data_IF_695605559090
#
_entry.id   IF_695605559090
#
_cell.length_a   1.000
_cell.length_b   1.000
_cell.length_c   1.000
_cell.angle_alpha   90.00
_cell.angle_beta   90.00
_cell.angle_gamma   90.00
#
_symmetry.space_group_name_H-M   'P 1'
#
loop_
_entity.id
_entity.type
_entity.pdbx_description
1 polymer ?
#
# COMPACT_ATOMS: atom_id res chain seq x y z
N UNK A 1 -7.60 59.64 -6.01
CA UNK A 1 -7.32 58.82 -5.34
C UNK A 1 -7.32 57.61 -5.57
N UNK A 2 -6.47 56.81 -6.04
CA UNK A 2 -6.79 54.88 -6.70
C UNK A 2 -6.42 54.19 -5.48
N UNK A 3 -7.42 53.57 -4.74
CA UNK A 3 -7.01 52.66 -3.31
C UNK A 3 -6.40 51.51 -4.08
N UNK A 4 -5.50 51.12 -4.49
CA UNK A 4 -4.39 49.79 -4.96
C UNK A 4 -5.10 48.88 -3.10
N UNK A 5 -5.81 47.77 -4.57
CA UNK A 5 -6.04 46.81 -3.97
C UNK A 5 -4.91 45.65 -4.14
N UNK A 6 -4.30 44.98 -2.54
CA UNK A 6 -3.77 44.01 -3.04
C UNK A 6 -3.66 42.36 -3.39
N UNK A 7 -3.37 42.47 -4.82
CA UNK A 7 -3.31 41.34 -5.66
C UNK A 7 -2.61 40.33 -4.48
N UNK A 8 -3.24 39.67 -3.75
CA UNK A 8 -3.18 38.36 -3.10
C UNK A 8 -3.55 37.21 -4.54
N UNK A 9 -2.34 36.85 -4.90
CA UNK A 9 -2.24 35.51 -5.62
C UNK A 9 -3.16 34.25 -5.96
N UNK A 10 -3.95 33.82 -6.76
CA UNK A 10 -4.58 33.01 -6.68
C UNK A 10 -3.77 31.95 -6.07
N UNK A 11 -2.92 31.56 -6.41
CA UNK A 11 -1.67 30.66 -6.25
C UNK A 11 -1.44 30.43 -4.24
N UNK A 12 -1.55 31.58 -4.07
CA UNK A 12 -1.42 31.51 -2.36
C UNK A 12 -2.76 30.87 -1.90
N UNK A 13 -3.88 31.09 -2.31
CA UNK A 13 -4.81 30.49 -1.99
C UNK A 13 -5.35 29.22 -1.85
N UNK A 14 -4.94 28.78 -3.04
CA UNK A 14 -4.52 27.26 -3.36
C UNK A 14 -3.88 26.02 -2.93
N UNK A 15 -2.33 26.88 -2.26
CA UNK A 15 -1.61 25.80 -1.91
C UNK A 15 -1.75 26.13 -0.18
N UNK A 16 -2.46 27.06 0.06
CA UNK A 16 -2.69 27.27 1.88
C UNK A 16 -3.90 26.27 2.12
N UNK A 17 -5.02 26.16 0.38
CA UNK A 17 -5.94 25.08 0.98
C UNK A 17 -5.82 23.48 0.91
N UNK A 18 -4.48 23.49 -0.09
CA UNK A 18 -4.15 21.97 -0.41
C UNK A 18 -3.58 21.49 0.96
N UNK A 19 -2.85 22.56 1.31
CA UNK A 19 -1.86 22.00 2.81
C UNK A 19 -2.44 21.88 4.06
N UNK A 20 -3.66 22.53 4.16
CA UNK A 20 -5.24 22.35 5.02
C UNK A 20 -5.46 21.29 5.25
N UNK A 21 -5.98 20.69 3.81
CA UNK A 21 -6.86 19.48 3.13
C UNK A 21 -5.59 18.06 3.41
N UNK A 22 -4.55 18.15 3.46
CA UNK A 22 -3.63 17.52 3.24
C UNK A 22 -3.55 16.92 5.07
N UNK A 23 -3.27 17.97 5.55
CA UNK A 23 -3.22 18.13 7.07
C UNK A 23 -4.16 17.06 7.94
N UNK A 24 -5.63 17.58 7.32
CA UNK A 24 -6.93 17.27 7.72
C UNK A 24 -6.65 15.76 7.45
N UNK A 25 -6.29 15.03 5.92
CA UNK A 25 -6.71 14.04 5.78
C UNK A 25 -5.27 12.68 6.37
N UNK A 26 -4.28 13.55 6.69
CA UNK A 26 -2.98 12.72 7.44
C UNK A 26 -3.57 12.71 9.30
N UNK A 27 -4.45 13.72 9.80
CA UNK A 27 -4.70 13.28 10.84
C UNK A 27 -6.24 12.85 10.97
N UNK A 28 -7.14 12.29 10.19
CA UNK A 28 -8.17 11.74 10.18
C UNK A 28 -7.65 10.07 9.70
N UNK A 29 -6.59 10.05 8.67
CA UNK A 29 -5.84 8.51 8.81
C UNK A 29 -5.24 8.21 10.13
N UNK A 30 -4.69 8.81 11.06
CA UNK A 30 -4.28 8.21 12.19
C UNK A 30 -5.63 8.01 13.30
N UNK A 31 -6.53 8.57 12.88
CA UNK A 31 -7.78 8.39 13.48
C UNK A 31 -8.25 7.38 13.78
N UNK A 32 -8.14 7.03 12.02
CA UNK A 32 -8.64 5.64 11.55
C UNK A 32 -8.07 4.45 12.04
N UNK A 33 -6.34 4.76 12.46
CA UNK A 33 -5.78 3.87 13.02
C UNK A 33 -5.86 3.42 14.42
N UNK A 34 -6.37 4.05 14.97
CA UNK A 34 -6.85 4.22 17.04
C UNK A 34 -8.20 3.48 16.71
N UNK A 35 -9.23 3.97 15.59
CA UNK A 35 -10.02 3.29 15.48
C UNK A 35 -9.89 1.38 15.57
N UNK A 36 -9.51 1.33 14.71
CA UNK A 36 -9.06 -0.16 13.84
C UNK A 36 -8.49 -0.61 15.14
N UNK A 37 -7.29 0.05 15.96
CA UNK A 37 -6.93 -0.39 17.10
C UNK A 37 -8.01 -0.96 18.06
N UNK A 38 -9.07 -0.10 18.21
CA UNK A 38 -9.90 -0.85 19.26
C UNK A 38 -10.70 -1.73 18.83
N UNK A 39 -11.00 -1.63 17.61
CA UNK A 39 -11.72 -2.69 17.07
C UNK A 39 -11.16 -3.89 16.66
N UNK A 40 -9.92 -4.34 16.71
CA UNK A 40 -9.22 -5.35 16.91
C UNK A 40 -9.04 -5.81 17.88
N UNK A 41 -8.88 -4.92 19.18
CA UNK A 41 -8.64 -5.03 20.49
C UNK A 41 -9.75 -5.86 20.92
N UNK A 42 -11.03 -5.16 20.85
CA UNK A 42 -12.37 -5.99 21.15
C UNK A 42 -12.74 -7.10 20.66
N UNK A 43 -12.22 -7.37 19.13
CA UNK A 43 -12.39 -8.49 18.57
C UNK A 43 -11.45 -10.04 19.08
N UNK A 44 -10.26 -9.48 19.73
CA UNK A 44 -9.77 -10.82 20.14
C UNK A 44 -10.02 -10.68 21.71
N UNK A 45 -10.24 -9.66 22.50
CA UNK A 45 -11.11 -10.04 23.63
C UNK A 45 -12.32 -10.52 23.98
N UNK A 46 -13.26 -10.15 22.47
CA UNK A 46 -15.06 -11.06 22.43
C UNK A 46 -15.33 -11.89 21.42
N UNK A 47 -14.27 -11.85 20.16
CA UNK A 47 -14.47 -12.67 19.08
C UNK A 47 -15.60 -11.60 18.30
N UNK A 48 -16.06 -10.47 18.49
CA UNK A 48 -16.99 -9.55 18.13
C UNK A 48 -16.63 -8.78 17.12
N UNK A 49 -16.63 -8.40 16.18
CA UNK A 49 -16.39 -7.01 15.14
C UNK A 49 -17.81 -6.36 15.53
N UNK A 50 -17.07 -4.65 15.75
CA UNK A 50 -17.85 -3.81 15.67
C UNK A 50 -17.96 -3.28 14.29
N UNK A 51 -18.99 -3.86 13.55
CA UNK A 51 -18.70 -3.51 12.39
C UNK A 51 -19.46 -1.68 11.90
N UNK A 52 -20.27 -0.84 12.97
CA UNK A 52 -20.09 0.30 12.42
C UNK A 52 -18.80 1.09 12.78
N UNK A 53 -18.01 0.56 13.55
CA UNK A 53 -16.71 1.09 13.44
C UNK A 53 -15.75 0.91 12.27
N UNK A 54 -16.11 0.01 12.02
CA UNK A 54 -15.11 -0.74 10.46
C UNK A 54 -16.21 0.56 9.83
N UNK A 55 -17.37 0.61 9.27
CA UNK A 55 -17.78 1.00 8.44
C UNK A 55 -17.20 2.36 8.33
N UNK A 56 -17.56 3.11 9.58
CA UNK A 56 -16.73 4.65 9.70
C UNK A 56 -15.45 5.05 9.25
N UNK A 57 -14.64 3.89 9.00
CA UNK A 57 -12.98 3.82 8.70
C UNK A 57 -13.16 3.94 7.37
N UNK A 58 -13.79 2.68 6.62
CA UNK A 58 -14.55 2.52 5.11
C UNK A 58 -15.00 3.68 4.37
N UNK A 59 -15.87 4.25 5.13
CA UNK A 59 -16.62 5.34 4.85
C UNK A 59 -15.83 6.70 4.62
N UNK A 60 -14.85 6.86 5.56
CA UNK A 60 -14.10 7.94 5.56
C UNK A 60 -12.80 8.23 4.25
N UNK A 61 -12.33 6.60 4.03
CA UNK A 61 -11.28 6.47 3.08
C UNK A 61 -12.20 6.82 2.05
N UNK A 62 -13.32 5.89 1.66
CA UNK A 62 -13.97 7.09 0.18
C UNK A 62 -13.82 7.93 0.47
N UNK A 63 -14.22 9.09 1.29
CA UNK A 63 -14.07 10.60 1.08
C UNK A 63 -12.75 11.04 0.73
N UNK A 64 -11.63 10.49 1.05
CA UNK A 64 -10.32 10.73 1.11
C UNK A 64 -10.05 10.77 -0.77
N UNK A 65 -10.47 9.51 -1.01
CA UNK A 65 -10.58 9.29 -2.12
C UNK A 65 -10.70 9.55 -3.43
N UNK A 66 -12.56 10.30 -2.85
CA UNK A 66 -13.09 11.17 -3.67
C UNK A 66 -12.52 12.54 -3.88
N UNK A 67 -11.94 13.14 -2.61
CA UNK A 67 -11.45 14.45 -2.12
C UNK A 67 -9.76 14.99 -2.87
N UNK A 68 -9.06 13.68 -2.78
CA UNK A 68 -7.69 13.73 -3.62
C UNK A 68 -7.02 12.68 -3.36
N UNK A 69 -7.51 11.61 -4.40
CA UNK A 69 -6.51 10.30 -4.63
C UNK A 69 -5.10 10.18 -4.76
N UNK A 70 -4.53 11.59 -5.28
CA UNK A 70 -2.95 11.28 -4.80
C UNK A 70 -2.88 11.23 -3.44
N UNK A 71 -2.97 12.21 -2.96
CA UNK A 71 -2.96 12.26 -0.97
C UNK A 71 -3.03 10.93 -0.42
N UNK A 72 -4.54 10.58 -0.63
CA UNK A 72 -5.04 8.65 -0.17
C UNK A 72 -4.27 7.96 -0.16
N UNK A 73 -3.51 7.86 -1.46
CA UNK A 73 -3.04 6.91 -2.36
C UNK A 73 -1.31 7.32 -1.31
N UNK A 74 -0.87 8.64 -1.16
CA UNK A 74 0.45 8.79 -0.38
C UNK A 74 0.25 8.63 0.80
N UNK A 75 -0.85 8.43 1.58
CA UNK A 75 -1.14 7.98 3.25
C UNK A 75 -1.27 6.85 3.18
N UNK A 76 -2.08 5.80 2.08
CA UNK A 76 -1.79 4.41 2.05
C UNK A 76 -0.47 3.80 2.02
N UNK A 77 0.83 4.07 1.12
CA UNK A 77 1.50 3.19 0.73
C UNK A 77 2.79 4.16 1.72
N UNK A 78 2.58 5.16 3.02
CA UNK A 78 3.99 5.24 3.70
C UNK A 78 4.29 4.13 4.55
N UNK A 79 5.57 3.49 4.37
CA UNK A 79 6.27 2.98 5.06
C UNK A 79 6.16 3.34 7.06
N UNK A 80 5.94 2.10 7.47
CA UNK A 80 5.35 2.72 9.00
C UNK A 80 6.26 1.83 9.62
N UNK A 81 6.40 2.11 11.02
CA UNK A 81 7.34 1.36 11.58
C UNK A 81 6.75 0.53 12.43
N UNK A 82 5.79 1.06 13.34
CA UNK A 82 5.18 0.38 14.33
C UNK A 82 3.48 0.51 14.07
N UNK A 83 2.51 -0.51 14.79
CA UNK A 83 1.41 -0.85 15.01
C UNK A 83 1.19 -2.13 13.80
N UNK A 84 2.02 -2.93 13.40
CA UNK A 84 1.13 -4.04 12.88
C UNK A 84 0.64 -5.03 13.89
N UNK A 85 -0.61 -5.76 13.01
CA UNK A 85 -1.46 -5.51 12.00
C UNK A 85 -2.04 -4.24 11.76
N UNK A 86 -2.56 -3.46 12.83
CA UNK A 86 -3.70 -2.51 12.63
C UNK A 86 -3.76 -1.87 11.54
N UNK A 87 -2.23 -0.90 11.63
CA UNK A 87 -1.76 0.10 10.66
C UNK A 87 -1.62 -0.40 9.37
N UNK A 88 -1.24 -1.72 8.54
CA UNK A 88 -1.30 -2.37 7.75
C UNK A 88 -2.83 -2.47 6.99
N UNK A 89 -3.91 -3.42 7.89
CA UNK A 89 -4.74 -3.38 7.57
C UNK A 89 -6.00 -2.41 7.05
N UNK A 90 -5.82 -0.94 7.85
CA UNK A 90 -6.15 0.67 7.36
C UNK A 90 -5.58 0.86 5.97
N UNK A 91 -3.89 0.75 5.88
CA UNK A 91 -3.33 0.87 4.66
C UNK A 91 -4.11 0.12 3.37
N UNK A 92 -3.92 -1.11 3.77
CA UNK A 92 -4.87 -2.17 2.75
C UNK A 92 -5.98 -2.01 2.23
N UNK A 93 -6.64 -1.56 3.24
CA UNK A 93 -8.18 -0.88 3.13
C UNK A 93 -8.41 0.34 2.25
N UNK A 94 -7.56 0.83 2.26
CA UNK A 94 -7.44 2.56 1.65
C UNK A 94 -6.69 2.37 0.27
N UNK A 95 -5.93 1.24 -0.07
CA UNK A 95 -4.99 1.46 -1.48
C UNK A 95 -6.41 -0.14 -2.27
N UNK A 96 -6.53 -1.24 -1.47
CA UNK A 96 -7.87 -1.95 -1.96
C UNK A 96 -8.64 -1.24 -2.85
N UNK A 97 -9.04 -0.11 -2.01
CA UNK A 97 -10.65 0.61 -2.82
C UNK A 97 -9.94 1.74 -3.60
N UNK A 98 -8.84 1.96 -3.42
CA UNK A 98 -8.28 2.95 -4.79
C UNK A 98 -8.40 2.42 -5.70
N UNK A 99 -7.66 0.91 -5.96
CA UNK A 99 -7.52 0.37 -6.69
C UNK A 99 -9.06 -0.62 -7.48
N UNK A 100 -9.70 -0.47 -6.35
CA UNK A 100 -10.82 -0.61 -7.11
C UNK A 100 -12.12 0.72 -7.82
N UNK A 101 -11.74 1.77 -7.64
CA UNK A 101 -11.85 2.86 -8.20
C UNK A 101 -11.39 3.23 -9.39
N UNK A 102 -10.07 2.89 -9.81
CA UNK A 102 -9.55 2.59 -10.85
C UNK A 102 -9.95 1.14 -11.83
N UNK A 103 -10.39 0.14 -11.07
CA UNK A 103 -11.19 -0.63 -11.80
C UNK A 103 -12.42 -0.73 -11.92
N UNK A 104 -13.06 0.53 -11.38
CA UNK A 104 -14.42 0.80 -12.14
C UNK A 104 -15.17 -0.36 -11.05
N UNK A 105 -14.76 -0.45 -10.07
CA UNK A 105 -15.76 -1.05 -8.77
C UNK A 105 -16.96 -0.37 -8.59
N UNK A 106 -18.25 -1.10 -8.49
CA UNK A 106 -19.29 -0.52 -8.34
C UNK A 106 -19.21 -0.20 -6.47
N UNK A 107 -20.05 0.89 -5.80
CA UNK A 107 -19.91 1.14 -4.27
C UNK A 107 -20.22 0.30 -3.59
N UNK A 108 -20.80 -1.45 -3.94
CA UNK A 108 -21.17 -2.27 -2.94
C UNK A 108 -20.06 -3.01 -3.07
N UNK A 109 -19.19 -3.26 -4.31
CA UNK A 109 -17.84 -3.89 -4.27
C UNK A 109 -16.77 -2.90 -3.72
N UNK A 110 -16.84 -1.41 -3.78
CA UNK A 110 -15.52 -1.17 -2.94
C UNK A 110 -16.00 -0.81 -1.47
N UNK A 111 -17.15 -0.98 -1.13
CA UNK A 111 -17.66 -1.02 0.27
C UNK A 111 -17.07 -2.81 0.99
N UNK A 112 -17.38 -3.54 -0.12
CA UNK A 112 -16.98 -4.90 0.67
C UNK A 112 -15.58 -5.49 0.41
N UNK A 113 -14.54 -4.88 -0.50
CA UNK A 113 -13.27 -4.73 -0.75
C UNK A 113 -12.84 -3.80 0.74
N UNK A 114 -13.08 -2.81 1.00
CA UNK A 114 -12.53 -1.62 2.15
C UNK A 114 -12.77 -2.15 3.18
N UNK A 115 -14.04 -2.94 3.44
CA UNK A 115 -14.71 -3.52 4.73
C UNK A 115 -13.44 -4.78 5.29
N UNK A 116 -13.28 -5.90 4.02
CA UNK A 116 -12.46 -7.14 4.07
C UNK A 116 -10.92 -6.69 4.01
N UNK A 117 -10.51 -5.87 3.23
CA UNK A 117 -8.95 -5.67 3.51
C UNK A 117 -9.28 -4.94 5.40
N UNK A 118 -9.97 -3.94 5.43
CA UNK A 118 -9.73 -3.56 6.79
C UNK A 118 -9.59 -4.55 8.21
N UNK A 119 -10.40 -5.75 7.61
CA UNK A 119 -10.84 -6.83 8.57
C UNK A 119 -9.55 -8.22 8.77
N UNK A 120 -8.81 -8.47 7.42
CA UNK A 120 -8.61 -9.34 7.33
C UNK A 120 -7.32 -10.19 8.16
N UNK A 121 -6.72 -8.88 9.19
CA UNK A 121 -5.99 -9.02 9.76
C UNK A 121 -5.92 -8.93 11.37
N UNK A 122 -7.04 -8.75 11.62
CA UNK A 122 -7.74 -8.78 13.02
C UNK A 122 -7.39 -10.03 13.91
N UNK A 123 -7.52 -11.16 13.14
CA UNK A 123 -7.27 -12.58 13.25
C UNK A 123 -6.10 -13.03 13.71
N UNK A 124 -5.01 -12.09 13.77
CA UNK A 124 -3.28 -12.18 13.76
C UNK A 124 -3.30 -11.85 15.30
N UNK A 125 -4.13 -10.60 16.20
CA UNK A 125 -4.20 -11.05 17.65
C UNK A 125 -4.79 -11.98 18.17
N UNK A 126 -4.89 -13.17 17.54
CA UNK A 126 -5.52 -14.26 18.40
C UNK A 126 -4.08 -15.64 18.11
N UNK A 127 -3.72 -15.50 17.26
CA UNK A 127 -2.15 -15.70 16.73
C UNK A 127 -0.89 -15.64 18.26
N UNK A 128 -0.41 -16.40 18.58
CA UNK A 128 0.28 -16.46 20.09
C UNK A 128 1.47 -15.51 19.66
N UNK A 129 1.34 -14.81 20.52
CA UNK A 129 2.47 -13.77 20.22
C UNK A 129 4.07 -13.79 20.50
N UNK A 130 4.78 -15.70 20.62
CA UNK A 130 5.26 -16.01 20.25
C UNK A 130 5.66 -16.35 18.63
N UNK A 131 5.29 -16.28 18.07
CA UNK A 131 5.03 -16.55 16.62
C UNK A 131 4.67 -15.18 15.40
N UNK A 132 4.88 -14.31 16.22
CA UNK A 132 4.77 -13.00 15.50
C UNK A 132 6.13 -12.49 15.62
N UNK A 133 6.70 -12.39 14.47
CA UNK A 133 8.31 -11.66 14.23
C UNK A 133 9.46 -13.04 14.60
N UNK A 134 8.96 -14.30 14.82
CA UNK A 134 9.51 -15.22 14.58
C UNK A 134 10.32 -15.78 12.92
N UNK A 135 10.95 -15.64 12.03
CA UNK A 135 11.84 -16.30 10.75
C UNK A 135 13.00 -17.37 11.40
N UNK A 136 13.22 -18.19 10.38
CA UNK A 136 11.69 -19.02 9.76
C UNK A 136 11.02 -19.67 10.64
N UNK A 137 9.54 -19.59 10.57
CA UNK A 137 8.66 -20.09 11.62
C UNK A 137 8.69 -21.64 10.67
N UNK A 138 8.75 -22.50 12.14
CA UNK A 138 8.46 -23.83 12.10
C UNK A 138 7.25 -24.23 11.78
N UNK A 139 6.90 -25.71 10.81
CA UNK A 139 6.07 -25.66 10.22
C UNK A 139 4.72 -26.06 11.02
N UNK A 140 5.15 -26.49 12.11
CA UNK A 140 3.90 -26.65 13.10
C UNK A 140 3.24 -25.28 13.43
N UNK A 141 3.94 -24.69 13.68
CA UNK A 141 3.57 -22.98 14.04
C UNK A 141 3.03 -22.64 13.15
N UNK A 142 3.36 -22.46 11.82
CA UNK A 142 2.46 -22.10 10.43
C UNK A 142 1.29 -21.88 10.42
N UNK A 143 0.67 -23.69 10.87
CA UNK A 143 -0.54 -23.78 11.10
C UNK A 143 -1.31 -22.70 11.67
N UNK A 144 -1.18 -22.13 12.41
CA UNK A 144 -2.13 -21.04 13.47
C UNK A 144 -1.83 -19.91 13.00
N UNK A 145 -0.76 -19.32 12.06
CA UNK A 145 -0.21 -18.26 11.60
C UNK A 145 -1.55 -18.22 10.37
N UNK A 146 -1.18 -19.48 9.31
CA UNK A 146 -2.01 -19.23 7.99
C UNK A 146 -3.54 -19.30 8.38
N UNK A 147 -3.90 -19.61 9.37
CA UNK A 147 -5.20 -19.50 9.79
C UNK A 147 -6.05 -17.98 10.22
N UNK A 148 -5.27 -17.23 10.92
CA UNK A 148 -5.90 -15.75 10.71
C UNK A 148 -6.80 -15.19 10.22
N UNK A 149 -6.80 -15.50 8.94
CA UNK A 149 -7.77 -14.73 7.81
C UNK A 149 -9.58 -15.33 8.06
N UNK A 150 -9.33 -16.95 8.61
CA UNK A 150 -10.51 -17.36 8.57
C UNK A 150 -11.38 -16.80 9.93
N UNK A 151 -10.13 -16.23 11.18
CA UNK A 151 -11.23 -15.97 12.55
C UNK A 151 -11.87 -14.55 12.20
N UNK A 152 -11.21 -13.69 10.86
CA UNK A 152 -12.10 -13.05 10.48
C UNK A 152 -13.39 -12.76 10.26
N UNK A 153 -13.29 -13.62 9.00
CA UNK A 153 -13.95 -14.27 8.11
C UNK A 153 -15.60 -15.00 9.11
N UNK A 154 -15.11 -15.51 9.73
CA UNK A 154 -16.41 -16.27 10.62
C UNK A 154 -16.71 -15.49 11.72
N UNK A 155 -15.68 -14.24 12.12
CA UNK A 155 -16.92 -13.02 12.64
C UNK A 155 -17.57 -12.27 11.57
N UNK A 156 -17.26 -12.15 10.82
CA UNK A 156 -18.43 -11.52 9.95
C UNK A 156 -19.68 -13.10 9.09
N UNK A 157 -19.58 -13.96 9.76
CA UNK A 157 -20.37 -15.14 9.44
C UNK A 157 -21.91 -14.38 10.05
N UNK A 158 -22.89 -14.66 9.04
CA UNK A 158 -24.50 -14.39 9.91
C UNK A 158 -24.47 -12.80 10.31
N UNK A 159 -23.92 -11.68 9.28
CA UNK A 159 -23.50 -10.35 9.81
C UNK A 159 -24.81 -9.36 8.71
N UNK A 160 -25.80 -9.33 8.89
CA UNK A 160 -26.50 -9.02 7.53
C UNK A 160 -26.35 -7.81 6.73
N UNK A 161 -25.50 -7.15 7.72
CA UNK A 161 -24.49 -5.49 7.26
C UNK A 161 -24.10 -5.70 6.43
N UNK A 162 -22.89 -6.95 6.63
CA UNK A 162 -21.90 -6.95 5.68
C UNK A 162 -21.97 -7.29 4.36
N UNK A 163 -21.92 -6.58 3.19
CA UNK A 163 -21.92 -7.21 2.13
C UNK A 163 -20.93 -8.76 2.00
N UNK A 164 -21.72 -9.38 1.13
CA UNK A 164 -21.33 -10.85 1.21
C UNK A 164 -19.92 -11.27 0.40
N UNK A 165 -19.45 -10.61 -0.63
CA UNK A 165 -18.13 -10.69 -0.81
C UNK A 165 -17.03 -10.05 0.20
N UNK A 166 -17.68 -9.04 1.49
CA UNK A 166 -16.65 -8.86 2.28
C UNK A 166 -15.91 -10.00 3.24
N UNK A 167 -16.44 -11.55 3.06
CA UNK A 167 -16.75 -12.12 4.05
C UNK A 167 -14.88 -12.97 2.95
N UNK A 168 -15.41 -13.23 1.58
CA UNK A 168 -14.50 -13.82 0.80
C UNK A 168 -13.36 -13.13 0.78
N UNK A 169 -13.11 -11.81 0.46
CA UNK A 169 -12.04 -10.64 0.90
C UNK A 169 -11.21 -11.09 1.86
N UNK A 170 -11.85 -10.87 3.16
CA UNK A 170 -10.92 -11.61 4.49
C UNK A 170 -10.72 -12.57 4.21
N UNK A 171 -11.22 -13.63 3.56
CA UNK A 171 -10.79 -14.93 3.72
C UNK A 171 -9.63 -15.35 2.64
N UNK A 172 -9.46 -14.61 1.49
CA UNK A 172 -8.79 -15.08 0.67
C UNK A 172 -7.63 -14.17 0.06
N UNK A 173 -7.43 -13.31 0.92
CA UNK A 173 -6.30 -12.02 0.71
C UNK A 173 -5.30 -12.39 0.20
N UNK A 174 -4.68 -13.53 1.36
CA UNK A 174 -3.28 -14.79 1.15
C UNK A 174 -3.68 -15.62 0.22
N UNK A 175 -4.68 -16.06 -0.83
CA UNK A 175 -4.83 -16.68 -2.16
C UNK A 175 -3.65 -16.23 -3.30
N UNK A 176 -3.24 -16.97 -4.11
CA UNK A 176 -2.75 -17.04 -4.98
C UNK A 176 -3.06 -17.83 -6.44
N UNK A 177 -3.46 -17.20 -7.53
CA UNK A 177 -4.07 -17.87 -8.30
C UNK A 177 -3.17 -19.22 -8.89
N UNK A 178 -2.00 -19.10 -8.71
CA UNK A 178 -1.63 -20.15 -8.70
C UNK A 178 -1.79 -22.19 -7.79
N UNK A 179 -2.39 -21.26 -6.38
CA UNK A 179 -2.62 -22.25 -5.39
C UNK A 179 -1.59 -21.96 -4.36
N UNK A 180 -0.54 -21.59 -4.29
CA UNK A 180 0.84 -21.57 -3.71
C UNK A 180 -0.21 -20.61 -2.39
N UNK A 181 -0.93 -19.85 -2.22
CA UNK A 181 -2.09 -18.60 -1.51
C UNK A 181 -2.05 -19.75 0.03
N UNK A 182 -2.52 -19.00 0.94
CA UNK A 182 -3.65 -20.04 2.17
C UNK A 182 -5.17 -19.13 2.14
N UNK A 183 -5.93 -19.31 3.13
CA UNK A 183 -5.56 -20.73 4.33
C UNK A 183 -5.65 -21.75 3.42
N UNK A 184 -6.53 -22.03 2.15
CA UNK A 184 -7.48 -22.90 1.50
C UNK A 184 -6.51 -23.74 0.37
N UNK A 185 -5.60 -22.66 -0.18
CA UNK A 185 -4.60 -22.70 -1.50
C UNK A 185 -5.67 -22.94 -2.89
N UNK A 186 -6.86 -21.75 -2.89
CA UNK A 186 -7.37 -22.04 -3.81
C UNK A 186 -6.71 -21.83 -5.30
N UNK A 187 -7.66 -21.91 -6.50
CA UNK A 187 -7.01 -21.57 -7.65
C UNK A 187 -7.71 -20.81 -8.69
N UNK A 188 -7.26 -19.90 -9.40
CA UNK A 188 -7.94 -19.06 -10.52
C UNK A 188 -8.94 -18.89 -9.83
N UNK A 189 -9.97 -18.98 -10.70
CA UNK A 189 -11.47 -18.25 -10.72
C UNK A 189 -12.69 -19.17 -9.55
N UNK A 190 -12.14 -19.84 -8.70
CA UNK A 190 -11.91 -20.30 -6.69
C UNK A 190 -11.86 -18.90 -5.68
N UNK A 191 -10.80 -17.71 -6.24
CA UNK A 191 -10.84 -16.72 -5.41
C UNK A 191 -11.60 -15.80 -5.79
N UNK A 192 -12.38 -15.13 -5.36
CA UNK A 192 -13.21 -14.17 -5.57
C UNK A 192 -12.31 -12.92 -6.13
N UNK A 193 -13.45 -12.87 -7.15
CA UNK A 193 -12.34 -11.16 -8.04
C UNK A 193 -11.79 -9.66 -6.71
N UNK A 194 -12.56 -9.71 -6.05
CA UNK A 194 -12.61 -8.82 -4.73
C UNK A 194 -11.18 -9.14 -4.27
N UNK A 195 -11.28 -9.81 -3.66
CA UNK A 195 -9.93 -10.88 -2.90
C UNK A 195 -8.80 -10.49 -3.76
N UNK A 196 -8.72 -11.34 -5.55
CA UNK A 196 -7.31 -10.80 -6.14
C UNK A 196 -6.94 -9.80 -6.11
N UNK A 197 -7.58 -8.20 -6.10
CA UNK A 197 -7.16 -6.77 -6.08
C UNK A 197 -6.63 -6.51 -5.19
N UNK A 198 -7.03 -7.17 -3.65
CA UNK A 198 -6.85 -6.78 -2.05
C UNK A 198 -5.26 -7.63 -2.08
N UNK A 199 -5.14 -9.14 -3.05
CA UNK A 199 -4.09 -9.55 -2.68
C UNK A 199 -3.11 -8.86 -3.13
N UNK A 200 -3.45 -7.75 -4.60
CA UNK A 200 -1.98 -7.69 -4.75
C UNK A 200 -1.67 -6.24 -3.81
N UNK A 201 -2.50 -6.03 -3.37
CA UNK A 201 -2.42 -4.27 -2.48
C UNK A 201 -1.59 -5.01 -1.05
N UNK A 202 -2.21 -6.11 -0.49
CA UNK A 202 -1.95 -6.43 0.88
C UNK A 202 -0.07 -6.87 0.48
N UNK A 203 -0.13 -7.53 -0.39
CA UNK A 203 1.53 -7.97 -1.19
C UNK A 203 2.25 -6.49 -1.02
N UNK A 204 1.84 -5.60 -1.82
CA UNK A 204 2.78 -4.57 -2.19
C UNK A 204 3.13 -3.85 -0.69
N UNK A 205 2.16 -3.44 0.09
CA UNK A 205 2.13 -2.78 1.21
C UNK A 205 2.84 -3.90 2.47
N UNK A 206 3.10 -5.28 2.57
CA UNK A 206 3.63 -6.24 3.46
C UNK A 206 5.10 -5.98 2.69
N UNK A 207 5.28 -5.67 1.65
CA UNK A 207 7.27 -5.66 0.67
C UNK A 207 7.67 -4.41 1.60
N UNK A 208 7.10 -3.51 1.11
CA UNK A 208 7.49 -1.96 1.39
C UNK A 208 7.56 -1.24 2.97
N UNK A 209 7.04 -2.45 3.92
CA UNK A 209 6.64 -2.50 5.26
C UNK A 209 7.73 -3.07 6.05
N UNK A 210 8.59 -2.38 6.79
CA UNK A 210 9.46 -3.36 7.86
C UNK A 210 8.93 -4.21 8.52
N UNK A 211 9.21 -5.16 8.97
CA UNK A 211 9.24 -6.38 9.34
C UNK A 211 10.25 -6.82 10.57
N UNK A 212 10.19 -7.31 11.78
CA UNK A 212 11.06 -7.53 12.88
C UNK A 212 12.37 -8.55 12.17
N UNK A 213 12.00 -9.29 11.26
CA UNK A 213 13.16 -10.26 10.72
C UNK A 213 13.61 -9.54 9.63
N UNK A 214 12.95 -8.56 8.50
CA UNK A 214 13.31 -7.89 7.51
C UNK A 214 13.46 -6.33 7.37
N UNK A 215 13.74 -6.00 6.54
CA UNK A 215 14.24 -4.54 6.23
C UNK A 215 13.13 -4.48 5.36
N UNK A 216 12.19 -3.01 5.09
CA UNK A 216 11.43 -2.73 4.00
C UNK A 216 12.07 -3.05 2.53
N UNK A 217 11.60 -3.22 1.90
CA UNK A 217 11.77 -3.43 0.19
C UNK A 217 11.62 -1.83 0.40
N UNK A 218 12.76 -1.13 -1.07
CA UNK A 218 12.36 -0.09 -1.75
C UNK A 218 11.35 -0.30 -2.74
N UNK A 219 10.58 0.40 -2.33
CA UNK A 219 8.92 0.24 -3.51
C UNK A 219 8.68 0.08 -4.56
N UNK A 220 9.89 0.17 -5.60
CA UNK A 220 10.12 -0.16 -7.06
C UNK A 220 10.36 -1.57 -6.86
N UNK A 221 11.10 -1.82 -5.89
CA UNK A 221 11.82 -3.35 -5.84
C UNK A 221 10.28 -4.50 -5.77
N UNK A 222 9.69 -3.58 -4.78
CA UNK A 222 7.84 -4.50 -4.54
C UNK A 222 7.46 -4.03 -5.90
N UNK A 223 7.05 -3.15 -6.60
CA UNK A 223 6.36 -3.79 -7.76
C UNK A 223 6.79 -4.21 -8.53
N UNK A 224 8.53 -4.57 -9.02
CA UNK A 224 9.38 -5.56 -9.76
C UNK A 224 9.02 -6.90 -9.37
N UNK A 225 9.18 -7.01 -8.14
CA UNK A 225 8.85 -8.51 -7.33
C UNK A 225 7.29 -9.09 -7.72
N UNK A 226 6.16 -7.67 -7.87
CA UNK A 226 4.52 -8.59 -7.94
C UNK A 226 4.43 -8.37 -9.61
N UNK A 227 5.45 -7.71 -10.40
CA UNK A 227 4.84 -8.04 -12.08
C UNK A 227 6.05 -9.08 -12.44
N UNK A 228 6.92 -9.92 -11.66
CA UNK A 228 7.64 -11.46 -11.85
C UNK A 228 6.71 -12.16 -11.06
N UNK A 229 6.08 -11.86 -10.31
CA UNK A 229 5.23 -12.56 -9.71
C UNK A 229 3.82 -13.09 -10.60
N UNK A 230 3.25 -11.97 -11.42
CA UNK A 230 1.58 -11.98 -12.10
C UNK A 230 2.38 -12.61 -13.04
N UNK A 231 3.76 -12.55 -13.82
CA UNK A 231 4.32 -13.44 -14.75
C UNK A 231 4.26 -14.42 -14.85
N UNK A 232 4.46 -15.07 -13.54
CA UNK A 232 4.40 -16.71 -13.16
C UNK A 232 3.29 -16.79 -12.82
N UNK A 233 2.16 -16.43 -12.76
CA UNK A 233 1.09 -16.92 -12.60
C UNK A 233 0.02 -16.68 -11.07
N UNK A 234 1.22 -16.07 -10.37
CA UNK A 234 0.70 -15.63 -8.97
C UNK A 234 -0.34 -14.85 -8.42
N UNK A 235 -0.29 -13.70 -9.46
CA UNK A 235 -1.62 -12.65 -9.14
C UNK A 235 -2.23 -12.53 -10.56
N UNK A 236 -3.42 -11.66 -10.54
CA UNK A 236 -4.16 -11.64 -11.84
C UNK A 236 -3.68 -10.05 -12.51
N UNK A 237 -3.36 -10.25 -13.90
CA UNK A 237 -2.89 -9.48 -14.16
C UNK A 237 -3.62 -8.14 -13.99
N UNK A 238 -4.15 -7.95 -14.36
CA UNK A 238 -5.89 -7.02 -14.71
C UNK A 238 -5.33 -6.41 -13.10
N UNK A 239 -5.36 -6.67 -11.44
CA UNK A 239 -5.42 -6.54 -10.70
C UNK A 239 -3.73 -5.60 -10.43
N UNK A 240 -2.89 -6.25 -11.13
CA UNK A 240 -1.44 -5.39 -10.71
C UNK A 240 -1.61 -4.69 -11.84
N UNK A 241 -2.04 -4.45 -12.90
CA UNK A 241 -2.07 -3.25 -13.93
C UNK A 241 -2.79 -2.21 -13.08
N UNK A 242 -3.90 -2.36 -12.51
CA UNK A 242 -4.73 -0.97 -11.85
C UNK A 242 -3.93 -0.48 -10.27
N UNK A 243 -3.13 -1.30 -9.50
CA UNK A 243 -1.62 -1.49 -8.54
C UNK A 243 -1.10 -0.16 -9.41
N UNK A 244 -0.21 -0.52 -10.87
CA UNK A 244 0.82 0.76 -11.61
C UNK A 244 0.18 1.94 -12.07
N UNK A 245 -1.33 1.54 -12.62
CA UNK A 245 -2.41 2.74 -12.32
C UNK A 245 -2.39 3.36 -11.10
N UNK A 246 -2.39 3.28 -9.80
CA UNK A 246 -2.41 4.01 -8.75
C UNK A 246 -1.28 4.04 -7.93
N UNK A 247 -0.46 3.40 -7.85
CA UNK A 247 0.73 3.90 -7.30
C UNK A 247 2.18 4.35 -8.08
N UNK A 248 2.16 4.05 -9.58
CA UNK A 248 3.18 4.60 -10.33
C UNK A 248 4.06 3.39 -10.54
N UNK A 249 4.96 3.08 -11.83
CA UNK A 249 6.23 2.17 -11.74
C UNK A 249 7.36 2.55 -10.85
N UNK A 250 7.25 3.56 -10.69
CA UNK A 250 8.01 4.46 -9.21
C UNK A 250 7.24 4.76 -8.55
N UNK A 251 6.80 3.82 -7.24
CA UNK A 251 5.92 4.95 -6.47
C UNK A 251 6.76 5.71 -5.26
N UNK A 252 5.53 6.45 -4.96
CA UNK A 252 5.39 7.70 -3.92
C UNK A 252 6.83 7.15 -3.22
N UNK A 253 7.77 7.79 -2.43
CA UNK A 253 9.26 7.71 -1.86
C UNK A 253 10.27 6.82 -2.49
N UNK A 254 10.37 6.28 -4.08
CA UNK A 254 10.97 5.90 -4.91
C UNK A 254 12.10 7.16 -4.61
N UNK A 255 13.47 6.26 -4.95
CA UNK A 255 15.07 7.17 -4.95
C UNK A 255 14.96 6.83 -6.93
N UNK A 256 15.21 8.09 -7.52
CA UNK A 256 15.34 7.87 -9.09
C UNK A 256 16.58 8.98 -9.10
N UNK A 257 17.35 8.25 -10.44
CA UNK A 257 18.07 8.90 -11.43
C UNK A 257 17.68 9.50 -12.64
N UNK A 258 17.68 10.64 -12.71
CA UNK A 258 17.13 11.18 -14.23
C UNK A 258 18.27 11.17 -15.26
N UNK A 259 17.87 11.15 -16.48
CA UNK A 259 19.05 11.08 -17.69
C UNK A 259 19.58 12.22 -17.94
N UNK A 260 19.53 13.02 -17.28
CA UNK A 260 20.11 14.53 -17.05
C UNK A 260 21.49 14.54 -16.02
N UNK A 261 21.03 13.42 -15.18
CA UNK A 261 22.22 13.81 -14.10
C UNK A 261 21.38 14.08 -12.47
N UNK A 262 20.50 14.60 -12.45
CA UNK A 262 19.86 15.05 -11.19
C UNK A 262 19.06 13.78 -10.57
N UNK A 263 19.32 14.10 -9.15
CA UNK A 263 18.34 12.59 -8.41
C UNK A 263 17.61 13.30 -7.86
N UNK A 264 16.87 12.47 -7.36
CA UNK A 264 14.66 12.97 -7.19
C UNK A 264 14.38 11.62 -6.29
N UNK A 265 13.25 12.03 -5.67
CA UNK A 265 12.36 11.52 -5.24
C UNK A 265 10.89 11.25 -5.44
N UNK A 266 10.28 10.45 -5.82
CA UNK A 266 9.02 10.80 -6.50
C UNK A 266 7.92 10.81 -5.18
N UNK A 267 7.44 11.61 -5.31
CA UNK A 267 6.17 12.44 -4.78
C UNK A 267 4.92 12.42 -5.31
N UNK A 268 4.30 11.88 -6.39
CA UNK A 268 2.95 11.67 -6.80
C UNK A 268 3.28 10.57 -8.05
N UNK A 269 2.28 9.99 -8.45
CA UNK A 269 1.94 8.83 -9.29
C UNK A 269 1.31 9.76 -10.24
N UNK A 270 1.38 9.33 -11.69
CA UNK A 270 1.08 10.04 -12.81
C UNK A 270 0.27 8.86 -12.99
N UNK A 271 -0.68 8.62 -13.24
CA UNK A 271 -2.32 7.77 -13.73
C UNK A 271 -2.01 7.44 -15.38
N UNK A 272 -1.87 8.25 -16.76
CA UNK A 272 -2.15 8.44 -17.51
C UNK A 272 -1.07 7.94 -17.85
N UNK A 273 0.43 8.16 -17.48
CA UNK A 273 1.89 7.93 -17.85
C UNK A 273 2.38 7.00 -16.57
N UNK A 274 2.40 5.86 -16.15
CA UNK A 274 2.96 5.26 -14.78
C UNK A 274 4.28 4.81 -14.78
N UNK A 275 5.08 5.69 -15.83
CA UNK A 275 6.80 5.80 -16.10
C UNK A 275 7.35 7.13 -15.86
N UNK A 276 6.23 7.79 -15.51
CA UNK A 276 6.70 9.32 -15.32
C UNK A 276 5.69 9.69 -14.56
N UNK A 277 6.16 9.36 -13.21
CA UNK A 277 5.85 10.33 -11.89
C UNK A 277 5.93 11.79 -12.04
N UNK A 278 5.05 11.86 -10.84
CA UNK A 278 6.09 13.59 -10.61
C UNK A 278 7.14 13.71 -9.27
N UNK A 279 8.31 13.82 -9.12
CA UNK A 279 9.31 14.10 -8.56
C UNK A 279 9.74 15.56 -7.93
N UNK A 280 10.31 15.46 -6.90
CA UNK A 280 11.29 16.53 -6.06
C UNK A 280 12.57 16.14 -6.70
N UNK A 281 13.08 16.62 -7.68
CA UNK A 281 14.56 16.73 -8.29
C UNK A 281 15.73 17.77 -7.16
N UNK A 282 17.13 16.94 -7.15
CA UNK A 282 17.85 17.76 -6.33
C UNK A 282 19.19 18.18 -7.51
N UNK A 283 19.00 19.50 -7.93
CA UNK A 283 19.86 20.05 -8.67
C UNK A 283 21.33 20.54 -8.38
N UNK A 284 22.26 19.87 -8.56
CA UNK A 284 23.80 20.13 -7.83
C UNK A 284 24.41 20.91 -8.48
N UNK A 285 24.15 21.23 -9.49
CA UNK A 285 24.75 22.14 -10.57
C UNK A 285 25.10 23.54 -10.14
N UNK A 286 23.65 23.90 -9.94
CA UNK A 286 22.87 25.29 -9.29
C UNK A 286 23.94 25.54 -7.79
N UNK A 287 23.97 26.70 -8.00
CA UNK A 287 24.91 26.98 -6.25
C UNK A 287 23.87 28.51 -6.13
N UNK A 288 23.38 27.86 -5.06
CA UNK A 288 23.80 26.65 -4.08
C UNK A 288 22.39 25.37 -5.00
N UNK A 289 22.45 24.19 -4.14
CA UNK A 289 22.10 23.60 -4.91
C UNK A 289 20.60 23.70 -4.32
N UNK A 290 19.26 23.05 -5.15
CA UNK A 290 18.23 23.70 -5.57
C UNK A 290 17.11 22.21 -6.12
N UNK A 291 16.17 22.55 -5.22
CA UNK A 291 15.06 22.16 -5.18
C UNK A 291 14.18 22.12 -5.84
N UNK A 292 13.84 21.12 -7.23
CA UNK A 292 12.68 21.22 -7.99
C UNK A 292 11.52 20.43 -8.17
N UNK A 293 10.21 20.92 -8.67
CA UNK A 293 8.94 20.13 -8.77
C UNK A 293 9.39 19.57 -10.40
N UNK A 294 9.77 18.26 -10.62
CA UNK A 294 9.71 17.94 -12.14
C UNK A 294 8.73 16.72 -11.95
N UNK A 295 7.56 17.21 -13.33
CA UNK A 295 6.39 16.72 -13.82
C UNK A 295 6.97 15.69 -15.15
N UNK A 296 7.36 14.52 -14.91
CA UNK A 296 8.13 14.03 -15.97
C UNK A 296 6.87 13.96 -17.19
N UNK A 297 5.44 13.60 -16.94
CA UNK A 297 5.10 13.52 -17.98
C UNK A 297 4.38 14.52 -18.82
N UNK A 298 5.08 15.65 -18.04
CA UNK A 298 5.12 17.39 -19.08
C UNK A 298 6.71 17.47 -19.50
N UNK A 299 7.27 16.54 -19.17
CA UNK A 299 9.14 16.78 -19.59
C UNK A 299 9.71 15.39 -20.24
N UNK A 300 9.06 15.35 -21.63
CA UNK A 300 9.56 13.86 -22.44
C UNK A 300 10.87 13.77 -22.26
N UNK A 301 11.54 15.04 -22.48
CA UNK A 301 13.10 14.55 -22.69
C UNK A 301 14.25 14.00 -21.27
N UNK A 302 13.00 13.92 -20.43
CA UNK A 302 13.59 13.81 -19.43
C UNK A 302 12.92 12.41 -18.63
N UNK A 303 14.45 11.33 -18.42
CA UNK A 303 13.34 9.83 -18.03
C UNK A 303 14.36 9.42 -16.59
N UNK A 304 13.55 8.11 -16.36
CA UNK A 304 14.31 7.99 -14.90
C UNK A 304 15.29 6.77 -15.33
N UNK A 305 16.48 6.81 -15.51
CA UNK A 305 17.57 5.83 -16.30
C UNK A 305 18.26 5.33 -14.89
N UNK A 306 17.77 4.95 -13.75
CA UNK A 306 18.26 3.99 -12.60
C UNK A 306 17.30 4.47 -10.99
N UNK A 307 17.29 3.45 -10.46
CA UNK A 307 16.47 3.68 -9.01
C UNK A 307 17.20 2.90 -8.04
N UNK A 308 16.82 3.05 -6.72
CA UNK A 308 17.86 3.08 -5.75
C UNK A 308 18.18 3.71 -5.07
N UNK A 309 18.36 3.69 -3.64
CA UNK A 309 19.28 4.57 -2.70
C UNK A 309 20.17 5.68 -3.28
N UNK A 310 19.91 6.82 -2.32
CA UNK A 310 20.80 7.95 -2.95
C UNK A 310 22.22 7.82 -2.53
N UNK A 311 22.50 7.13 -1.15
CA UNK A 311 23.67 7.20 -0.64
C UNK A 311 24.63 5.93 -0.38
N UNK A 312 24.20 4.51 -1.32
CA UNK A 312 25.03 3.13 -1.55
C UNK A 312 26.35 2.92 -2.12
N UNK A 313 26.86 4.67 -2.76
CA UNK A 313 28.00 4.26 -3.47
C UNK A 313 29.31 5.07 -2.65
N UNK A 314 29.47 5.14 -1.16
CA UNK A 314 30.13 5.35 -0.49
C UNK A 314 30.40 3.73 0.30
N UNK A 315 29.78 2.70 0.23
CA UNK A 315 29.90 1.38 1.12
C UNK A 315 30.42 0.75 0.13
N UNK A 316 30.44 0.86 -1.14
CA UNK A 316 31.14 -0.31 -2.06
C UNK A 316 32.75 -0.28 -2.59
N UNK A 317 33.32 0.53 -2.09
CA UNK A 317 34.83 0.58 -2.38
C UNK A 317 35.66 0.10 -1.48
N UNK A 318 34.78 -1.04 -0.69
CA UNK A 318 35.65 -1.44 0.46
C UNK A 318 35.25 -3.13 0.28
N UNK A 319 34.79 -3.71 -0.41
CA UNK A 319 34.46 -4.81 -0.24
C UNK A 319 34.25 -5.89 -1.67
N UNK A 320 34.66 -6.69 -2.28
CA UNK A 320 35.16 -7.47 -3.46
C UNK A 320 34.82 -8.98 -2.57
N UNK A 321 34.44 -9.50 -2.88
CA UNK A 321 33.83 -10.78 -2.42
C UNK A 321 32.23 -11.28 -2.85
N UNK A 322 32.14 -12.17 -4.03
CA UNK A 322 31.15 -12.99 -4.46
C UNK A 322 31.13 -13.79 -4.03
N UNK A 323 29.43 -14.03 -3.79
CA UNK A 323 28.96 -15.19 -3.21
C UNK A 323 27.47 -15.21 -3.45
N UNK A 324 28.01 -16.26 -4.49
CA UNK A 324 26.02 -17.04 -5.66
C UNK A 324 24.68 -16.34 -4.47
N UNK A 325 23.88 -15.98 -4.66
CA UNK A 325 22.46 -15.96 -3.68
C UNK A 325 21.99 -16.96 -4.16
N UNK A 326 21.85 -18.14 -3.09
CA UNK A 326 20.83 -19.31 -3.33
C UNK A 326 19.38 -18.43 -3.40
N UNK A 327 18.61 -18.91 -4.61
CA UNK A 327 17.75 -18.82 -5.04
C UNK A 327 16.40 -19.91 -4.55
N UNK A 328 16.20 -19.96 -2.95
CA UNK A 328 15.59 -20.63 -2.35
C UNK A 328 14.79 -19.66 -1.00
N UNK A 329 14.51 -18.62 -1.40
CA UNK A 329 13.35 -18.07 -0.39
C UNK A 329 11.91 -18.05 -0.44
N UNK A 330 11.48 -19.66 0.03
CA UNK A 330 9.84 -19.20 0.08
C UNK A 330 9.17 -18.07 0.57
N UNK A 331 8.84 -17.36 -0.07
CA UNK A 331 8.02 -16.17 0.45
C UNK A 331 6.89 -16.71 1.13
N UNK A 332 6.45 -16.55 2.43
CA UNK A 332 5.32 -16.24 3.47
C UNK A 332 5.23 -14.76 3.67
N UNK A 333 4.18 -14.21 2.92
CA UNK A 333 3.47 -12.65 3.05
C UNK A 333 2.78 -12.77 4.72
#
# INVERSE_FOLDING_TARGET
MYVDMPTTSLLDVSSTSFASREARMRREFVGAIGVTADLFTKFASEQELDLFLAWQVVAQHRRHLSEDLGTAVGLAVQPLYDSYPVRHSVQCSLLSMAMGLDAEFTDDELQAIGLGSLVHDAGMLLVPSRLLGVDPIKERDRRDLVRHPLYAAMALDGMAEAPPATRCVAAQIHERLDGSGYPHGLKDSAIHRLARYAAVADTFLGMISPRPHRPAHEPYRAVEEILFAAHRGRFDSSAVRTLLHVVSLYPVGSSVWLNDGRMGRVLRANRDAVDRPILIALDLEHDPPKLETVDLAKNPDLKVVRVGELFDEASKSGQNSSTPISTNDHFVG
#
